data_IF_016598781439
#
_entry.id   IF_016598781439
#
_cell.length_a   1.000
_cell.length_b   1.000
_cell.length_c   1.000
_cell.angle_alpha   90.00
_cell.angle_beta   90.00
_cell.angle_gamma   90.00
#
_symmetry.space_group_name_H-M   'P 1'
#
loop_
_entity.id
_entity.type
_entity.pdbx_description
1 polymer ?
#
# COMPACT_ATOMS: atom_id res chain seq x y z
N UNK A 1 16.08 14.16 -19.17
CA UNK A 1 16.95 13.71 -18.29
C UNK A 1 16.32 13.61 -16.91
N UNK A 2 17.45 13.47 -16.19
CA UNK A 2 17.27 12.87 -14.04
C UNK A 2 16.64 14.33 -14.25
N UNK A 3 15.44 14.15 -13.35
CA UNK A 3 14.43 14.97 -12.58
C UNK A 3 13.49 15.35 -12.96
N UNK A 4 13.76 14.95 -14.48
CA UNK A 4 11.89 14.65 -15.34
C UNK A 4 11.03 13.33 -14.80
N UNK A 5 9.55 13.33 -15.05
CA UNK A 5 8.70 12.53 -14.90
C UNK A 5 7.88 12.03 -16.16
N UNK A 6 7.67 11.11 -16.06
CA UNK A 6 6.35 10.64 -16.94
C UNK A 6 5.09 10.09 -15.93
N UNK A 7 4.72 10.77 -16.46
CA UNK A 7 3.10 10.34 -15.39
C UNK A 7 2.30 9.48 -16.16
N UNK A 8 1.57 8.65 -15.37
CA UNK A 8 1.12 7.41 -15.72
C UNK A 8 -0.03 7.38 -14.91
N UNK A 9 -0.89 5.96 -15.37
CA UNK A 9 -2.24 6.01 -14.85
C UNK A 9 -2.31 4.02 -14.52
N UNK A 10 -2.38 3.74 -13.61
CA UNK A 10 -2.58 2.21 -13.21
C UNK A 10 -3.06 1.59 -14.04
N UNK A 11 -2.83 0.51 -14.61
CA UNK A 11 -4.22 -0.39 -15.71
C UNK A 11 -4.20 -1.75 -14.43
N UNK A 12 -3.35 -2.62 -13.65
CA UNK A 12 -3.74 -3.30 -12.71
C UNK A 12 -3.75 -3.15 -11.83
N UNK A 13 -4.47 -4.32 -10.41
CA UNK A 13 -4.57 -3.22 -9.30
C UNK A 13 -3.39 -3.66 -8.71
N UNK A 14 -2.69 -3.24 -7.63
CA UNK A 14 -1.81 -3.60 -6.58
C UNK A 14 -2.68 -3.80 -5.06
N UNK A 15 -1.93 -4.93 -4.55
CA UNK A 15 -2.42 -5.65 -3.80
C UNK A 15 -1.46 -6.15 -2.47
N UNK A 16 -1.03 -5.63 -1.72
CA UNK A 16 0.42 -5.97 -0.78
C UNK A 16 0.31 -7.00 -0.12
N UNK A 17 -0.91 -8.10 -0.46
CA UNK A 17 -1.00 -9.19 0.10
C UNK A 17 0.22 -10.20 -0.36
N UNK A 18 0.55 -9.63 -1.57
CA UNK A 18 1.37 -10.92 -2.18
C UNK A 18 2.86 -9.68 -3.67
N UNK A 19 3.50 -10.00 -3.82
CA UNK A 19 4.56 -9.39 -4.49
C UNK A 19 3.98 -9.65 -5.99
N UNK A 20 3.59 -8.70 -7.01
CA UNK A 20 3.34 -9.09 -8.43
C UNK A 20 3.50 -8.18 -9.54
N UNK A 21 3.64 -8.45 -10.73
CA UNK A 21 3.63 -7.53 -11.86
C UNK A 21 3.00 -6.32 -11.49
N UNK A 22 3.03 -5.10 -11.61
CA UNK A 22 2.43 -3.83 -11.89
C UNK A 22 2.20 -3.60 -13.35
N UNK A 23 1.87 -3.07 -14.29
CA UNK A 23 1.22 -2.67 -15.34
C UNK A 23 0.71 -1.28 -15.14
N UNK A 24 1.00 -0.48 -16.04
CA UNK A 24 0.91 1.37 -16.23
C UNK A 24 0.79 1.50 -17.55
N UNK A 25 0.21 2.44 -17.59
CA UNK A 25 -0.40 3.54 -19.29
C UNK A 25 0.38 4.83 -18.95
N UNK A 26 1.36 5.13 -19.93
CA UNK A 26 1.46 6.81 -19.96
C UNK A 26 0.44 7.41 -20.34
N UNK A 27 0.30 8.74 -19.56
CA UNK A 27 -0.78 9.30 -20.11
C UNK A 27 -0.44 10.50 -20.77
N UNK A 28 0.74 10.76 -20.88
CA UNK A 28 1.08 12.38 -21.71
C UNK A 28 2.46 12.15 -22.05
N UNK A 29 2.71 11.89 -23.68
CA UNK A 29 3.78 12.45 -23.89
C UNK A 29 4.70 13.20 -23.34
N UNK A 30 6.03 12.60 -23.02
CA UNK A 30 7.25 13.37 -22.87
C UNK A 30 8.46 13.25 -23.67
N UNK A 31 8.92 14.63 -23.87
CA UNK A 31 9.48 15.46 -25.01
C UNK A 31 10.95 15.39 -24.23
N UNK A 32 12.14 15.19 -25.09
CA UNK A 32 13.39 15.35 -25.14
C UNK A 32 13.41 16.58 -24.36
N UNK A 33 14.54 16.72 -23.33
CA UNK A 33 14.67 17.97 -22.15
C UNK A 33 16.25 18.70 -23.23
N UNK A 34 16.78 17.98 -24.42
CA UNK A 34 18.00 18.24 -24.75
C UNK A 34 17.37 19.09 -26.25
N UNK A 35 16.45 18.25 -26.76
CA UNK A 35 16.51 18.23 -28.41
C UNK A 35 14.91 18.23 -28.65
N UNK A 36 14.61 19.82 -28.48
CA UNK A 36 12.77 19.68 -29.14
C UNK A 36 11.93 19.21 -30.07
N UNK A 37 12.56 17.98 -30.71
CA UNK A 37 12.24 17.98 -31.99
C UNK A 37 11.88 16.19 -32.02
N UNK A 38 12.07 15.03 -31.00
CA UNK A 38 11.97 14.34 -30.92
C UNK A 38 11.18 14.02 -29.82
N UNK A 39 9.84 13.04 -29.22
CA UNK A 39 9.03 12.74 -28.88
C UNK A 39 9.71 11.35 -28.02
N UNK A 40 10.28 11.26 -27.02
CA UNK A 40 10.99 9.81 -26.23
C UNK A 40 10.10 9.58 -26.02
N UNK A 41 9.34 9.47 -25.16
CA UNK A 41 8.72 8.35 -24.76
C UNK A 41 6.67 8.70 -24.92
N UNK A 42 6.26 7.62 -26.22
CA UNK A 42 4.90 8.48 -26.55
C UNK A 42 3.88 8.43 -25.52
N UNK A 43 2.49 8.99 -25.55
CA UNK A 43 1.42 8.88 -24.50
C UNK A 43 1.13 7.30 -25.16
N UNK A 44 0.19 6.23 -24.33
CA UNK A 44 0.03 5.35 -24.40
C UNK A 44 0.94 4.24 -24.66
N UNK A 45 2.11 4.56 -24.22
CA UNK A 45 3.21 3.65 -23.93
C UNK A 45 2.89 2.72 -22.82
N UNK A 46 3.42 1.03 -22.73
CA UNK A 46 2.64 0.47 -21.75
C UNK A 46 4.11 0.40 -20.01
N UNK A 47 3.98 0.55 -19.21
CA UNK A 47 5.05 0.70 -18.23
C UNK A 47 4.94 -0.71 -17.57
N UNK A 48 5.99 -1.46 -17.75
CA UNK A 48 6.03 -2.82 -16.79
C UNK A 48 6.95 -3.07 -15.47
N UNK A 49 6.69 -3.42 -14.51
CA UNK A 49 7.03 -3.27 -13.16
C UNK A 49 6.86 -4.29 -12.18
N UNK A 50 7.03 -4.00 -10.82
CA UNK A 50 7.15 -4.82 -9.75
C UNK A 50 6.81 -3.66 -8.57
N UNK A 51 6.12 -4.29 -8.09
CA UNK A 51 5.40 -3.63 -6.22
C UNK A 51 5.62 -4.92 -5.02
N UNK A 52 6.18 -4.57 -4.05
CA UNK A 52 6.68 -5.53 -2.84
C UNK A 52 5.41 -5.04 -2.13
N UNK A 53 5.32 -6.46 -1.71
CA UNK A 53 4.42 -6.98 -0.11
C UNK A 53 5.38 -6.77 0.94
N UNK A 54 6.68 -6.20 1.01
CA UNK A 54 6.95 -6.00 2.39
C UNK A 54 6.71 -4.85 3.19
N UNK A 55 5.12 -5.10 3.55
CA UNK A 55 5.10 -3.70 4.87
C UNK A 55 5.13 -3.72 5.54
N UNK A 56 5.61 -2.50 6.41
CA UNK A 56 5.59 -2.79 7.92
C UNK A 56 4.52 -2.14 8.80
N UNK A 57 4.09 -2.01 10.24
CA UNK A 57 3.50 -1.96 10.46
C UNK A 57 3.50 -0.36 10.54
N UNK A 58 2.16 0.21 10.40
CA UNK A 58 2.31 1.63 10.37
C UNK A 58 2.34 2.62 8.97
N UNK A 59 2.99 1.66 7.73
CA UNK A 59 3.38 1.78 6.37
C UNK A 59 1.59 1.91 5.72
N UNK A 60 1.84 3.51 5.52
CA UNK A 60 0.49 3.55 4.40
C UNK A 60 0.81 3.89 3.13
N UNK A 61 1.77 3.36 2.67
CA UNK A 61 2.48 3.70 0.78
C UNK A 61 3.05 2.58 0.47
N UNK A 62 2.80 1.97 -0.74
CA UNK A 62 3.68 0.50 -1.52
C UNK A 62 4.46 1.06 -2.32
N UNK A 63 5.46 0.46 -2.12
CA UNK A 63 6.76 1.00 -3.00
C UNK A 63 6.19 0.05 -4.31
N UNK A 64 6.66 0.78 -6.02
CA UNK A 64 6.45 0.25 -6.80
C UNK A 64 7.99 0.63 -7.90
N UNK A 65 8.39 -0.61 -8.40
CA UNK A 65 9.30 0.30 -9.56
C UNK A 65 9.02 -0.31 -11.03
N UNK A 66 9.98 0.49 -12.04
CA UNK A 66 8.80 0.16 -13.48
C UNK A 66 10.88 -0.36 -14.00
N UNK A 67 10.50 -1.71 -14.66
CA UNK A 67 11.73 -2.13 -14.99
C UNK A 67 11.93 -1.46 -16.68
N UNK A 68 10.81 -1.58 -17.62
CA UNK A 68 11.08 -1.37 -19.05
C UNK A 68 9.36 -0.58 -19.19
N UNK A 69 9.52 0.14 -20.44
CA UNK A 69 8.90 0.91 -21.23
C UNK A 69 8.22 0.36 -22.45
N UNK A 70 7.58 0.14 -22.72
CA UNK A 70 6.67 -0.55 -24.21
C UNK A 70 6.19 0.43 -24.63
N UNK A 71 6.71 1.16 -26.22
CA UNK A 71 6.11 2.01 -26.66
C UNK A 71 5.06 1.30 -27.56
N UNK A 72 3.93 1.71 -28.47
CA UNK A 72 3.23 1.78 -29.03
C UNK A 72 3.53 1.17 -30.47
N UNK A 73 4.54 1.12 -30.76
CA UNK A 73 4.65 0.23 -32.22
C UNK A 73 6.19 -0.88 -31.72
N UNK A 74 5.84 -1.47 -30.53
CA UNK A 74 6.58 -2.56 -30.14
C UNK A 74 7.99 -2.31 -29.29
N UNK A 75 8.78 -1.54 -29.87
CA UNK A 75 10.00 -0.70 -28.67
C UNK A 75 10.40 -0.92 -27.31
N UNK A 76 10.92 -1.70 -26.72
CA UNK A 76 11.18 -1.94 -25.34
C UNK A 76 12.01 -0.64 -24.44
N UNK A 77 12.22 -0.10 -24.02
CA UNK A 77 13.23 0.60 -23.19
C UNK A 77 13.13 0.53 -21.99
N UNK A 78 14.67 0.10 -21.15
CA UNK A 78 14.63 0.11 -20.02
C UNK A 78 14.77 1.32 -19.25
N UNK A 79 13.84 0.79 -18.26
CA UNK A 79 13.95 2.36 -17.10
C UNK A 79 14.16 1.67 -15.75
N UNK A 80 15.13 0.68 -16.03
CA UNK A 80 15.97 0.04 -14.64
C UNK A 80 15.64 -0.15 -13.23
N UNK A 81 14.97 0.18 -12.68
CA UNK A 81 13.75 0.06 -11.65
C UNK A 81 13.83 1.88 -11.22
N UNK A 82 13.06 2.54 -11.84
CA UNK A 82 12.97 3.36 -11.77
C UNK A 82 11.66 3.43 -10.95
N UNK A 83 11.45 4.41 -9.70
CA UNK A 83 10.32 3.70 -8.47
C UNK A 83 9.18 5.33 -8.79
N UNK A 84 8.05 4.60 -8.79
CA UNK A 84 6.48 5.34 -8.54
C UNK A 84 6.86 6.18 -7.33
N UNK A 85 6.21 7.33 -7.80
CA UNK A 85 5.96 8.81 -6.82
C UNK A 85 4.62 8.98 -6.91
N UNK A 86 4.07 9.70 -5.87
CA UNK A 86 2.92 10.61 -5.89
C UNK A 86 2.40 11.51 -6.80
N UNK A 87 1.18 12.30 -6.96
CA UNK A 87 0.81 13.38 -8.17
C UNK A 87 2.33 14.50 -7.30
N UNK A 88 2.65 14.30 -6.33
CA UNK A 88 3.34 15.84 -5.57
C UNK A 88 5.03 15.24 -5.62
N UNK A 89 4.99 14.12 -5.96
CA UNK A 89 6.55 13.65 -6.28
C UNK A 89 7.17 12.46 -4.67
N UNK A 90 6.31 12.55 -3.85
CA UNK A 90 6.91 11.77 -2.72
C UNK A 90 6.94 10.44 -3.09
N UNK A 91 7.66 9.60 -2.74
CA UNK A 91 7.98 8.18 -2.75
C UNK A 91 6.92 7.34 -2.61
N UNK A 92 6.74 5.77 -3.39
CA UNK A 92 5.46 4.81 -3.34
C UNK A 92 4.30 5.80 -3.42
N UNK A 93 3.45 4.83 -3.42
CA UNK A 93 1.67 5.32 -4.25
C UNK A 93 1.01 4.82 -2.94
N UNK A 94 -0.43 6.00 -2.74
CA UNK A 94 -0.95 5.91 -1.36
C UNK A 94 -2.42 6.09 -1.48
N UNK A 95 -3.33 4.82 -1.55
CA UNK A 95 -4.82 5.15 -2.01
C UNK A 95 -5.08 3.96 -0.51
N UNK A 96 -5.68 3.00 -0.64
CA UNK A 96 -6.19 2.78 0.85
C UNK A 96 -5.73 1.73 1.41
N UNK A 97 -5.79 1.58 2.66
CA UNK A 97 -5.58 0.93 3.70
C UNK A 97 -6.09 0.28 4.75
N UNK A 98 -6.26 -1.21 4.99
CA UNK A 98 -6.80 -1.96 5.32
C UNK A 98 -6.08 -2.26 6.34
N UNK A 99 -6.22 -2.27 7.36
CA UNK A 99 -5.80 -2.65 8.81
C UNK A 99 -5.95 -3.75 9.57
N UNK A 100 -7.08 -4.50 9.38
CA UNK A 100 -7.88 -5.81 9.77
C UNK A 100 -8.56 -5.54 11.42
N UNK A 101 -8.56 -4.34 11.63
CA UNK A 101 -8.80 -4.26 13.22
C UNK A 101 -9.95 -4.70 13.78
N UNK A 102 -11.40 -4.78 12.43
CA UNK A 102 -12.18 -5.28 13.08
C UNK A 102 -12.00 -6.92 12.95
N UNK A 103 -11.58 -7.59 12.45
CA UNK A 103 -11.00 -8.98 12.38
C UNK A 103 -9.95 -9.44 13.58
N UNK A 104 -9.13 -8.41 13.85
CA UNK A 104 -8.36 -8.52 15.00
C UNK A 104 -9.10 -8.50 16.54
N UNK A 105 -10.26 -7.42 16.55
CA UNK A 105 -10.64 -6.63 17.64
C UNK A 105 -11.87 -7.34 17.93
N UNK A 106 -12.89 -7.36 16.61
CA UNK A 106 -14.45 -7.54 16.88
C UNK A 106 -15.10 -8.41 18.01
N UNK A 107 -14.38 -9.55 18.36
CA UNK A 107 -14.76 -10.41 18.63
C UNK A 107 -14.67 -9.52 20.16
N UNK A 108 -13.70 -8.97 20.86
CA UNK A 108 -13.33 -8.29 21.94
C UNK A 108 -14.55 -7.30 22.33
N UNK A 109 -14.62 -6.63 21.17
CA UNK A 109 -15.63 -5.44 21.57
C UNK A 109 -16.79 -6.32 21.62
N UNK A 110 -17.73 -7.37 20.86
CA UNK A 110 -18.79 -8.04 21.06
C UNK A 110 -18.84 -8.58 22.29
N UNK A 111 -17.75 -9.24 23.45
CA UNK A 111 -17.86 -9.19 24.49
C UNK A 111 -18.08 -8.44 25.54
N UNK A 112 -16.96 -7.18 25.07
CA UNK A 112 -17.75 -6.03 25.94
C UNK A 112 -18.63 -5.70 25.92
N UNK A 113 -19.35 -5.75 24.93
CA UNK A 113 -20.72 -5.08 24.67
C UNK A 113 -21.81 -6.03 25.60
N UNK A 114 -21.52 -7.36 25.19
CA UNK A 114 -22.38 -8.46 26.20
C UNK A 114 -22.38 -7.96 27.69
N UNK A 115 -20.94 -8.10 28.01
CA UNK A 115 -20.50 -7.93 29.52
C UNK A 115 -21.54 -6.61 30.11
N UNK A 116 -21.46 -5.29 29.26
CA UNK A 116 -22.38 -4.27 29.80
C UNK A 116 -23.94 -4.54 30.25
N UNK A 117 -24.28 -5.76 29.61
CA UNK A 117 -25.72 -5.62 29.74
C UNK A 117 -25.95 -6.56 30.80
N UNK A 118 -25.61 -7.26 31.54
CA UNK A 118 -25.49 -8.34 32.65
C UNK A 118 -25.75 -7.47 33.99
N UNK A 119 -27.02 -7.78 34.57
CA UNK A 119 -27.24 -6.86 35.74
C UNK A 119 -26.16 -7.09 36.92
N UNK A 120 -25.90 -6.15 37.49
CA UNK A 120 -24.89 -5.49 38.57
C UNK A 120 -24.92 -6.20 40.09
N UNK A 121 -25.85 -7.56 40.30
CA UNK A 121 -25.92 -8.32 41.25
C UNK A 121 -25.12 -9.48 40.39
N UNK A 122 -25.20 -9.94 39.61
CA UNK A 122 -24.33 -11.11 38.86
C UNK A 122 -23.24 -10.44 38.36
N UNK A 123 -22.94 -9.23 38.90
CA UNK A 123 -21.19 -8.22 38.76
C UNK A 123 -19.87 -9.14 38.46
N UNK A 124 -19.82 -9.46 37.41
CA UNK A 124 -18.26 -10.00 37.34
C UNK A 124 -17.30 -9.57 35.76
N UNK A 125 -18.32 -8.80 34.85
CA UNK A 125 -17.96 -8.26 34.00
C UNK A 125 -18.46 -6.78 33.55
N UNK A 126 -17.55 -5.91 33.45
CA UNK A 126 -17.54 -4.32 33.14
C UNK A 126 -16.74 -4.27 32.01
N UNK A 127 -16.24 -3.93 30.72
CA UNK A 127 -15.69 -3.43 29.83
C UNK A 127 -15.43 -2.05 29.35
N UNK A 128 -14.47 -0.65 29.93
CA UNK A 128 -14.27 0.35 29.95
C UNK A 128 -12.98 0.35 29.10
N UNK A 129 -12.81 1.02 27.84
CA UNK A 129 -11.49 0.96 27.25
C UNK A 129 -10.47 2.09 27.93
N UNK A 130 -9.38 1.57 28.37
CA UNK A 130 -8.28 2.15 28.63
C UNK A 130 -8.60 2.86 30.11
N UNK A 131 -9.20 2.19 30.95
CA UNK A 131 -8.96 2.67 32.04
C UNK A 131 -9.23 1.47 33.52
N UNK A 132 -8.48 1.07 33.96
CA UNK A 132 -8.19 0.59 35.42
C UNK A 132 -9.36 0.67 36.23
N UNK A 133 -9.89 0.01 36.08
CA UNK A 133 -10.87 0.04 37.44
C UNK A 133 -11.06 -1.42 38.08
N UNK A 134 -10.61 -1.13 39.30
CA UNK A 134 -9.86 -2.23 40.06
C UNK A 134 -11.09 -3.58 40.35
N UNK A 135 -12.17 -3.56 40.34
CA UNK A 135 -13.32 -4.22 40.57
C UNK A 135 -13.50 -5.96 39.36
N UNK A 136 -12.57 -5.34 38.74
CA UNK A 136 -12.45 -6.84 37.77
C UNK A 136 -11.25 -7.40 37.47
N UNK A 137 -10.07 -7.13 38.12
CA UNK A 137 -9.09 -7.81 38.38
C UNK A 137 -9.08 -9.08 39.49
N UNK A 138 -10.20 -8.93 39.84
CA UNK A 138 -10.17 -10.18 41.28
C UNK A 138 -11.29 -11.57 40.29
N UNK A 139 -12.10 -11.74 39.25
CA UNK A 139 -12.91 -12.58 39.11
C UNK A 139 -11.70 -13.92 38.12
N UNK A 140 -12.54 -14.55 37.77
CA UNK A 140 -12.22 -15.84 36.59
C UNK A 140 -12.12 -15.30 35.21
N UNK A 141 -13.52 -14.87 35.06
CA UNK A 141 -13.98 -14.08 33.98
C UNK A 141 -12.83 -12.85 33.35
N UNK A 142 -12.47 -12.10 34.25
CA UNK A 142 -11.58 -11.22 34.06
C UNK A 142 -10.43 -11.26 33.86
N UNK A 143 -9.66 -12.30 34.72
CA UNK A 143 -8.30 -13.06 34.37
C UNK A 143 -8.65 -13.75 33.06
N UNK A 144 -9.28 -14.10 32.72
CA UNK A 144 -9.06 -14.68 31.43
C UNK A 144 -9.37 -14.11 30.15
N UNK A 145 -10.02 -13.11 30.41
CA UNK A 145 -10.08 -12.02 29.41
C UNK A 145 -8.98 -10.78 28.84
N UNK A 146 -8.31 -10.82 30.49
CA UNK A 146 -6.97 -9.94 30.41
C UNK A 146 -6.16 -10.66 29.63
N UNK A 147 -6.13 -12.28 29.90
CA UNK A 147 -4.74 -12.91 29.45
C UNK A 147 -5.49 -13.41 27.79
N UNK A 148 -6.43 -13.78 27.22
CA UNK A 148 -7.05 -13.65 26.06
C UNK A 148 -6.92 -12.29 25.19
N UNK A 149 -7.30 -11.20 25.68
CA UNK A 149 -6.55 -9.76 24.82
C UNK A 149 -5.34 -9.59 24.99
N UNK A 150 -4.04 -9.87 25.74
CA UNK A 150 -3.12 -10.11 25.54
C UNK A 150 -2.56 -11.04 24.48
N UNK A 151 -2.82 -12.48 24.58
CA UNK A 151 -2.35 -13.19 23.97
C UNK A 151 -2.61 -12.65 22.17
N UNK A 152 -4.19 -12.20 22.19
CA UNK A 152 -4.45 -11.23 20.97
C UNK A 152 -3.82 -10.27 20.43
N UNK A 153 -3.40 -9.12 21.33
CA UNK A 153 -2.58 -8.27 21.27
C UNK A 153 -0.81 -8.82 20.30
N UNK A 154 -0.41 -9.44 21.59
CA UNK A 154 1.03 -10.12 21.29
C UNK A 154 0.57 -10.64 19.61
N UNK A 155 -0.45 -11.80 19.70
CA UNK A 155 -0.50 -12.58 18.14
C UNK A 155 -0.78 -11.76 16.82
N UNK A 156 -1.45 -10.47 17.60
CA UNK A 156 -1.90 -9.30 16.02
C UNK A 156 -1.15 -8.18 15.89
N UNK A 157 -0.63 -7.75 16.72
CA UNK A 157 0.70 -7.03 16.89
C UNK A 157 1.39 -6.68 15.58
N UNK A 158 1.79 -7.94 14.91
CA UNK A 158 2.77 -7.84 13.74
C UNK A 158 1.79 -8.34 12.63
N UNK A 159 0.37 -7.82 12.35
CA UNK A 159 -0.06 -8.01 11.55
C UNK A 159 0.14 -6.94 10.71
N UNK A 160 0.85 -6.87 9.53
CA UNK A 160 0.65 -5.45 8.57
C UNK A 160 -0.44 -5.38 8.25
N UNK A 161 -0.62 -3.87 7.81
CA UNK A 161 -2.11 -3.67 6.84
C UNK A 161 -1.88 -4.21 5.70
N UNK A 162 -3.14 -4.13 5.10
CA UNK A 162 -2.73 -4.29 3.29
C UNK A 162 -2.81 -2.97 2.15
N UNK A 163 -1.94 -2.98 1.80
CA UNK A 163 -2.23 -1.47 1.32
C UNK A 163 -2.92 -2.07 -0.46
N UNK A 164 -3.46 -1.07 -0.87
CA UNK A 164 -4.32 -1.14 -2.32
C UNK A 164 -4.48 -0.21 -2.59
N UNK A 165 -4.13 -0.30 -4.14
CA UNK A 165 -3.98 0.59 -5.08
C UNK A 165 -4.79 0.48 -6.34
N UNK A 166 -5.95 1.47 -6.53
CA UNK A 166 -6.59 0.66 -7.26
C UNK A 166 -6.28 1.62 -8.95
N UNK A 167 -6.90 0.36 -9.73
CA UNK A 167 -6.99 0.49 -11.52
C UNK A 167 -7.87 1.78 -11.89
N UNK A 168 -6.50 2.54 -12.51
CA UNK A 168 -7.09 4.04 -13.03
C UNK A 168 -5.93 4.80 -11.75
N UNK A 169 -5.46 4.90 -10.77
CA UNK A 169 -4.62 5.37 -9.79
C UNK A 169 -3.74 6.38 -10.85
N UNK A 170 -3.71 7.55 -10.81
CA UNK A 170 -2.54 8.39 -11.51
C UNK A 170 -1.24 8.72 -10.31
N UNK A 171 -0.24 8.42 -11.54
CA UNK A 171 1.34 8.66 -10.29
C UNK A 171 2.19 9.08 -11.11
N UNK A 172 3.56 9.36 -10.56
CA UNK A 172 4.72 9.61 -11.61
C UNK A 172 5.24 8.71 -11.68
N UNK A 173 6.30 8.60 -12.40
CA UNK A 173 7.21 7.59 -12.54
C UNK A 173 9.14 9.04 -12.36
N UNK A 174 9.61 8.39 -11.53
CA UNK A 174 10.92 9.85 -11.37
C UNK A 174 11.85 8.99 -11.96
N UNK A 175 12.35 9.86 -13.10
CA UNK A 175 13.76 9.61 -14.33
C UNK A 175 14.97 10.04 -13.36
N UNK A 176 15.59 8.66 -12.97
CA UNK A 176 16.67 9.28 -11.88
C UNK A 176 17.98 8.56 -12.93
N UNK A 177 17.53 8.33 -14.07
CA UNK A 177 19.40 8.16 -15.17
C UNK A 177 18.52 8.67 -16.41
N UNK A 178 19.55 8.88 -17.57
CA UNK A 178 19.22 9.03 -18.34
C UNK A 178 18.41 8.01 -19.79
N UNK A 179 17.42 7.88 -20.27
CA UNK A 179 16.85 6.92 -21.08
C UNK A 179 17.59 7.37 -22.77
N UNK A 180 18.17 5.82 -23.03
CA UNK A 180 18.94 5.89 -24.29
C UNK A 180 18.03 5.16 -25.17
N UNK A 181 17.23 5.84 -26.15
CA UNK A 181 16.82 5.45 -27.09
C UNK A 181 17.89 5.17 -28.24
N UNK A 182 18.13 3.52 -28.46
CA UNK A 182 19.44 2.81 -29.01
C UNK A 182 18.61 2.96 -30.34
N UNK A 183 19.01 3.23 -31.57
CA UNK A 183 18.48 3.06 -32.84
C UNK A 183 18.54 0.95 -32.84
N UNK A 184 17.85 0.67 -33.06
CA UNK A 184 18.13 -0.90 -33.71
C UNK A 184 18.10 -0.89 -34.79
N UNK A 185 19.20 -0.61 -35.73
CA UNK A 185 19.42 -0.64 -36.89
C UNK A 185 19.00 -1.98 -37.59
N UNK A 186 17.61 -2.10 -38.37
CA UNK A 186 17.14 -3.17 -39.13
C UNK A 186 18.07 -2.46 -40.92
#
# INVERSE_FOLDING_TARGET
MPGSVIPAVLVSEIDSDLPGMVVARVTRTVDDSVHEYEPMIPMGSTLVGYYSSDVSQGQTRVLASFSEIIFPDGRRVPLAGMAAADAYGASGLKDEVRTHFWKIFGSSFLIAALSSFLPADQSGIVLTPGVSSGALIGSAAGQALVGTSQAILERNQNIPPTLVIRPGFRFLVMVNRPITLSEQSG
#
